data_IF_340718582138
#
_entry.id   IF_340718582138
#
_cell.length_a   1.000
_cell.length_b   1.000
_cell.length_c   1.000
_cell.angle_alpha   90.00
_cell.angle_beta   90.00
_cell.angle_gamma   90.00
#
_symmetry.space_group_name_H-M   'P 1'
#
loop_
_entity.id
_entity.type
_entity.pdbx_description
1 polymer ?
#
# COMPACT_ATOMS: atom_id res chain seq x y z
N UNK A 1 9.86 -10.90 -8.36
CA UNK A 1 10.08 -9.87 -7.83
C UNK A 1 8.65 -9.66 -7.36
N UNK A 2 8.69 -8.96 -6.13
CA UNK A 2 7.00 -8.89 -5.63
C UNK A 2 6.02 -8.54 -6.80
N UNK A 3 4.81 -9.30 -6.64
CA UNK A 3 4.19 -8.86 -7.58
C UNK A 3 3.31 -7.62 -7.61
N UNK A 4 3.60 -6.38 -7.82
CA UNK A 4 2.20 -5.29 -7.17
C UNK A 4 1.44 -5.48 -8.12
N UNK A 5 0.31 -6.07 -7.47
CA UNK A 5 -0.92 -5.97 -8.21
C UNK A 5 -1.85 -4.68 -8.37
N UNK A 6 -2.13 -3.99 -9.61
CA UNK A 6 -2.71 -2.87 -9.69
C UNK A 6 -4.53 -3.28 -10.14
N UNK A 7 -5.51 -2.09 -9.73
CA UNK A 7 -6.78 -3.07 -10.05
C UNK A 7 -7.05 -1.65 -10.33
N UNK A 8 -8.02 -1.01 -11.68
CA UNK A 8 -8.78 0.07 -11.62
C UNK A 8 -10.19 -0.29 -11.76
N UNK A 9 -10.85 0.54 -11.34
CA UNK A 9 -12.19 0.55 -10.91
C UNK A 9 -13.31 1.87 -10.95
N UNK A 10 -14.07 2.07 -11.02
CA UNK A 10 -15.10 3.50 -10.50
C UNK A 10 -16.17 2.81 -9.38
N UNK A 11 -15.98 4.56 -8.51
CA UNK A 11 -17.09 4.58 -7.76
C UNK A 11 -17.98 5.38 -7.99
N UNK A 12 -18.90 5.10 -8.61
CA UNK A 12 -19.94 5.90 -10.08
C UNK A 12 -19.40 6.25 -10.74
N UNK A 13 -19.01 7.68 -10.64
CA UNK A 13 -18.18 8.40 -12.05
C UNK A 13 -17.04 8.89 -11.30
N UNK A 14 -16.36 8.18 -10.17
CA UNK A 14 -14.85 8.57 -9.84
C UNK A 14 -14.09 7.81 -10.24
N UNK A 15 -13.01 7.95 -10.79
CA UNK A 15 -12.22 6.23 -11.09
C UNK A 15 -11.19 6.18 -9.97
N UNK A 16 -10.97 5.11 -9.52
CA UNK A 16 -10.30 4.61 -8.61
C UNK A 16 -9.88 3.63 -9.10
N UNK A 17 -7.98 4.08 -8.59
CA UNK A 17 -6.86 2.87 -8.75
C UNK A 17 -6.67 2.16 -7.43
N UNK A 18 -6.43 1.22 -7.35
CA UNK A 18 -6.20 0.38 -5.78
C UNK A 18 -4.92 -0.12 -6.48
N UNK A 19 -3.98 -0.17 -5.56
CA UNK A 19 -3.02 -1.10 -5.86
C UNK A 19 -2.38 -2.04 -4.20
N UNK A 20 -2.11 -3.25 -4.89
CA UNK A 20 -1.26 -3.90 -3.45
C UNK A 20 0.42 -4.10 -3.51
N UNK A 21 0.61 -3.75 -2.80
CA UNK A 21 2.58 -4.01 -2.94
C UNK A 21 2.64 -5.57 -1.91
N UNK A 22 3.63 -6.26 -2.03
CA UNK A 22 3.75 -7.57 -1.15
C UNK A 22 5.52 -7.32 -1.25
N UNK A 23 5.47 -7.99 0.17
CA UNK A 23 7.01 -7.89 0.53
C UNK A 23 7.09 -8.95 2.00
N UNK A 24 7.61 -10.07 2.09
CA UNK A 24 7.36 -11.04 2.88
C UNK A 24 6.28 -11.33 3.73
N UNK A 25 5.48 -11.97 2.79
CA UNK A 25 4.52 -12.19 3.87
C UNK A 25 3.83 -10.89 4.21
N UNK A 26 4.27 -9.76 3.77
CA UNK A 26 3.04 -8.82 4.73
C UNK A 26 2.97 -7.66 3.46
N UNK A 27 1.65 -7.27 3.37
CA UNK A 27 1.20 -6.40 2.39
C UNK A 27 0.82 -4.62 2.55
N UNK A 28 1.33 -3.98 1.31
CA UNK A 28 1.21 -2.89 1.63
C UNK A 28 0.10 -1.99 0.45
N UNK A 29 -1.38 -1.30 1.49
CA UNK A 29 -2.55 -1.57 -0.11
C UNK A 29 -2.43 0.51 -0.39
N UNK A 30 -2.38 0.72 -1.04
CA UNK A 30 -2.72 1.87 -2.11
C UNK A 30 -3.70 2.20 -2.59
N UNK A 31 -4.14 2.84 -2.55
CA UNK A 31 -5.53 4.04 -2.89
C UNK A 31 -5.45 5.35 -3.87
N UNK A 32 -5.50 5.54 -4.71
CA UNK A 32 -5.92 6.73 -5.97
C UNK A 32 -7.70 6.90 -6.18
N UNK A 33 -7.59 8.03 -5.69
CA UNK A 33 -9.00 9.05 -6.11
C UNK A 33 -8.57 9.70 -6.73
N UNK A 34 -9.32 10.07 -7.91
CA UNK A 34 -9.02 12.05 -8.95
C UNK A 34 -10.16 11.65 -9.39
N UNK A 35 -10.03 13.09 -9.79
CA UNK A 35 -11.49 13.94 -10.17
C UNK A 35 -11.84 13.31 -11.95
N UNK A 36 -12.41 13.61 -12.29
CA UNK A 36 -13.62 13.09 -13.40
C UNK A 36 -12.72 13.88 -14.51
N UNK A 37 -12.04 14.95 -14.48
CA UNK A 37 -12.32 15.95 -15.30
C UNK A 37 -10.73 16.34 -15.43
N UNK A 38 -9.30 15.73 -14.52
CA UNK A 38 -8.28 15.39 -14.42
C UNK A 38 -7.97 13.85 -14.16
N UNK A 39 -8.40 13.16 -14.64
CA UNK A 39 -7.93 11.62 -14.19
C UNK A 39 -7.07 11.04 -15.33
N UNK A 40 -5.62 11.14 -15.19
CA UNK A 40 -4.93 10.58 -16.03
C UNK A 40 -4.64 9.30 -15.39
N UNK A 41 -4.80 7.85 -15.85
CA UNK A 41 -4.65 6.78 -15.44
C UNK A 41 -3.30 6.23 -15.18
N UNK A 42 -2.12 6.47 -15.73
CA UNK A 42 -0.86 6.61 -15.65
C UNK A 42 -0.40 7.10 -14.35
N UNK A 43 -1.01 8.42 -14.00
CA UNK A 43 -0.49 9.23 -12.62
C UNK A 43 -1.45 8.51 -11.86
N UNK A 44 -2.51 8.02 -11.84
CA UNK A 44 -3.41 7.35 -10.83
C UNK A 44 -2.86 6.19 -10.18
N UNK A 45 -2.17 5.15 -11.05
CA UNK A 45 -1.70 4.04 -11.02
C UNK A 45 0.06 4.58 -9.98
N UNK A 46 0.68 5.07 -10.43
CA UNK A 46 2.47 5.53 -9.91
C UNK A 46 2.00 6.20 -8.12
N UNK A 47 0.44 6.70 -8.02
CA UNK A 47 0.15 7.61 -6.76
C UNK A 47 -0.10 5.85 -6.22
N UNK A 48 -1.10 5.80 -6.52
CA UNK A 48 -1.40 3.73 -5.56
C UNK A 48 -0.66 3.24 -5.23
N UNK A 49 0.82 2.99 -6.39
CA UNK A 49 2.11 2.12 -6.27
C UNK A 49 2.52 2.73 -4.71
N UNK A 50 3.23 3.95 -5.13
CA UNK A 50 3.61 4.93 -4.06
C UNK A 50 3.48 4.80 -2.79
N UNK A 51 2.00 5.02 -3.16
CA UNK A 51 1.26 5.13 -1.62
C UNK A 51 1.24 3.44 -0.83
N UNK A 52 0.92 2.19 -1.99
CA UNK A 52 1.17 0.66 -1.44
C UNK A 52 2.93 0.40 -0.75
N UNK A 53 3.79 1.16 -1.58
CA UNK A 53 4.76 0.67 -0.91
C UNK A 53 5.59 1.42 0.45
N UNK A 54 5.04 2.85 0.40
CA UNK A 54 5.31 3.67 1.82
C UNK A 54 4.67 2.70 2.82
N UNK A 55 3.21 2.24 2.78
CA UNK A 55 2.53 1.35 3.83
C UNK A 55 3.24 0.24 3.96
N UNK A 56 3.98 -0.74 3.07
CA UNK A 56 4.75 -1.81 3.38
C UNK A 56 5.64 -1.34 4.02
N UNK A 57 6.44 -0.26 3.88
CA UNK A 57 7.66 -0.32 4.45
C UNK A 57 7.15 0.36 5.96
N UNK A 58 6.44 1.08 5.89
CA UNK A 58 5.78 1.42 7.58
C UNK A 58 5.74 0.27 8.25
N UNK A 59 5.08 -0.59 7.80
CA UNK A 59 4.63 -2.20 8.25
C UNK A 59 5.66 -2.66 8.43
N UNK A 60 6.75 -2.82 7.83
CA UNK A 60 7.76 -3.73 7.66
C UNK A 60 8.75 -3.38 8.83
N UNK A 61 8.69 -1.71 8.96
CA UNK A 61 9.49 -0.97 10.37
C UNK A 61 8.88 -1.12 11.36
N UNK A 62 8.25 -1.35 11.54
CA UNK A 62 7.57 -1.83 12.97
C UNK A 62 7.79 -3.03 13.28
N UNK A 63 7.96 -3.94 12.30
CA UNK A 63 7.97 -5.55 12.26
C UNK A 63 9.45 -5.36 12.79
N UNK A 64 10.02 -4.93 12.34
CA UNK A 64 11.78 -4.60 12.39
C UNK A 64 12.04 -4.28 14.35
N UNK A 65 11.31 -2.91 14.24
CA UNK A 65 11.29 -2.34 15.59
C UNK A 65 10.54 -3.50 16.66
N UNK A 66 9.91 -4.17 16.66
CA UNK A 66 8.79 -4.75 17.88
C UNK A 66 9.04 -6.57 18.03
N UNK A 67 10.71 -6.72 17.47
CA UNK A 67 10.99 -8.17 17.54
C UNK A 67 11.62 -8.12 18.85
N UNK A 68 12.32 -6.77 19.29
CA UNK A 68 13.31 -6.80 20.43
C UNK A 68 12.12 -6.40 21.60
N UNK A 69 12.41 -7.21 22.78
CA UNK A 69 12.42 -6.84 24.22
C UNK A 69 10.69 -7.15 24.45
N UNK A 70 10.25 -8.53 25.21
CA UNK A 70 9.46 -8.75 25.87
C UNK A 70 9.48 -9.93 26.67
N UNK A 71 10.42 -10.52 26.69
CA UNK A 71 10.43 -11.86 27.71
C UNK A 71 10.65 -11.38 29.21
N UNK A 72 9.30 -10.83 29.41
CA UNK A 72 9.39 -10.38 30.64
C UNK A 72 9.82 -11.21 32.05
N UNK A 73 10.90 -10.90 33.09
CA UNK A 73 11.27 -11.83 34.02
C UNK A 73 10.12 -11.61 35.18
N UNK A 74 9.42 -12.94 35.48
CA UNK A 74 8.73 -13.42 36.20
C UNK A 74 9.11 -14.42 37.01
N UNK A 75 9.76 -13.78 38.06
CA UNK A 75 10.59 -14.59 39.22
C UNK A 75 9.97 -13.84 40.59
#
# INVERSE_FOLDING_TARGET
MPEDVTHFFRLGRLPVVVCVAERDGQFGVGVSVTSRTTFDAEKGKSLAEARARRRLSLRLDKFALGGGDGGAARG
#
